data_IF_513087627483
#
_entry.id   IF_513087627483
#
_cell.length_a   1.000
_cell.length_b   1.000
_cell.length_c   1.000
_cell.angle_alpha   90.00
_cell.angle_beta   90.00
_cell.angle_gamma   90.00
#
_symmetry.space_group_name_H-M   'P 1'
#
loop_
_entity.id
_entity.type
_entity.pdbx_description
1 polymer ?
#
# COMPACT_ATOMS: atom_id res chain seq x y z
N UNK A 1 25.47 -23.49 -17.58
CA UNK A 1 24.97 -23.44 -16.28
C UNK A 1 23.84 -23.55 -16.24
N UNK A 2 22.74 -24.49 -16.21
CA UNK A 2 21.11 -24.48 -16.36
C UNK A 2 21.37 -22.87 -15.53
N UNK A 3 20.08 -22.27 -16.37
CA UNK A 3 19.32 -20.72 -16.21
C UNK A 3 17.82 -21.52 -15.30
N UNK A 4 17.97 -21.41 -14.44
CA UNK A 4 16.12 -21.27 -13.57
C UNK A 4 15.74 -19.61 -13.16
N UNK A 5 14.36 -19.88 -13.95
CA UNK A 5 13.45 -18.96 -13.52
C UNK A 5 12.56 -19.01 -13.27
N UNK A 6 12.28 -17.81 -12.20
CA UNK A 6 11.26 -17.30 -11.50
C UNK A 6 9.98 -16.44 -11.81
N UNK A 7 9.06 -16.65 -11.05
CA UNK A 7 8.22 -15.25 -11.00
C UNK A 7 7.28 -15.06 -9.94
N UNK A 8 7.36 -14.32 -9.45
CA UNK A 8 6.04 -13.70 -8.02
C UNK A 8 5.08 -13.48 -7.87
N UNK A 9 3.99 -14.29 -7.49
CA UNK A 9 2.62 -13.73 -7.89
C UNK A 9 1.90 -13.34 -5.93
N UNK A 10 1.47 -12.19 -6.07
CA UNK A 10 1.29 -11.68 -4.67
C UNK A 10 -0.26 -12.05 -4.40
N UNK A 11 -0.75 -12.21 -3.50
CA UNK A 11 -2.45 -11.87 -3.22
C UNK A 11 -3.13 -10.77 -3.84
N UNK A 12 -4.42 -10.90 -3.86
CA UNK A 12 -4.95 -9.51 -4.49
C UNK A 12 -5.38 -9.36 -3.10
N UNK A 13 -4.56 -8.24 -2.86
CA UNK A 13 -4.67 -7.48 -1.73
C UNK A 13 -4.49 -5.89 -1.84
N UNK A 14 -4.10 -5.20 -1.32
CA UNK A 14 -3.93 -3.49 -1.23
C UNK A 14 -2.69 -3.17 -1.88
N UNK A 15 -2.33 -2.29 -2.82
CA UNK A 15 -1.09 -2.04 -3.27
C UNK A 15 0.39 -1.87 -2.22
N UNK A 16 -0.39 -1.15 -1.05
CA UNK A 16 1.36 -1.17 -0.13
C UNK A 16 1.56 -3.00 -0.19
N UNK A 17 0.51 -3.60 0.65
CA UNK A 17 0.67 -5.20 0.77
C UNK A 17 1.36 -5.87 0.10
N UNK A 18 1.10 -5.93 -1.58
CA UNK A 18 1.30 -6.30 -2.56
C UNK A 18 2.80 -5.92 -2.68
N UNK A 19 3.44 -4.93 -2.87
CA UNK A 19 4.87 -4.17 -2.61
C UNK A 19 5.54 -5.01 -2.30
N UNK A 20 5.58 -4.93 -0.37
CA UNK A 20 5.92 -5.78 0.39
C UNK A 20 6.17 -7.37 0.09
N UNK A 21 5.06 -8.09 -0.48
CA UNK A 21 5.18 -9.98 -0.70
C UNK A 21 6.09 -9.64 -1.96
N UNK A 22 5.68 -8.78 -2.84
CA UNK A 22 6.81 -9.20 -4.40
C UNK A 22 8.20 -8.61 -3.89
N UNK A 23 8.62 -7.77 -3.18
CA UNK A 23 10.02 -7.74 -2.93
C UNK A 23 10.56 -8.78 -1.83
N UNK A 24 9.80 -9.55 -1.34
CA UNK A 24 10.24 -10.70 -0.14
C UNK A 24 10.14 -11.54 -1.22
N UNK A 25 9.09 -11.95 -2.29
CA UNK A 25 9.50 -13.04 -3.40
C UNK A 25 10.48 -12.99 -4.09
N UNK A 26 10.88 -11.63 -4.91
CA UNK A 26 11.46 -11.49 -5.41
C UNK A 26 13.36 -11.49 -4.65
N UNK A 27 13.46 -11.22 -3.78
CA UNK A 27 14.56 -11.63 -2.90
C UNK A 27 14.31 -12.84 -2.86
N UNK A 28 13.98 -13.67 -2.32
CA UNK A 28 13.94 -15.13 -1.98
C UNK A 28 14.52 -15.71 -3.21
N UNK A 29 13.35 -15.56 -4.45
CA UNK A 29 14.13 -16.29 -5.41
C UNK A 29 15.16 -15.90 -6.37
N UNK A 30 15.56 -14.59 -5.97
CA UNK A 30 16.74 -14.30 -6.34
C UNK A 30 18.04 -14.51 -5.38
N UNK A 31 17.92 -14.83 -3.79
CA UNK A 31 18.85 -15.72 -3.44
C UNK A 31 19.04 -16.93 -3.53
N UNK A 32 18.17 -17.64 -4.37
CA UNK A 32 18.09 -19.37 -4.66
C UNK A 32 18.86 -19.20 -6.34
N UNK A 33 19.31 -17.95 -6.45
CA UNK A 33 20.10 -17.69 -8.23
C UNK A 33 19.56 -17.99 -8.96
N UNK A 34 17.79 -17.61 -8.64
CA UNK A 34 16.90 -17.64 -9.78
C UNK A 34 16.98 -16.31 -10.83
N UNK A 35 16.68 -16.21 -11.90
CA UNK A 35 16.23 -15.42 -12.72
C UNK A 35 14.96 -15.01 -12.89
N UNK A 36 14.40 -13.97 -12.32
CA UNK A 36 13.06 -13.21 -12.06
C UNK A 36 12.92 -12.83 -13.84
N UNK A 37 11.61 -13.53 -13.92
CA UNK A 37 10.78 -13.16 -15.06
C UNK A 37 9.35 -12.60 -14.55
N UNK A 38 9.35 -10.98 -15.01
CA UNK A 38 8.17 -10.41 -14.48
C UNK A 38 6.46 -10.53 -14.95
N UNK A 39 5.96 -11.32 -14.19
CA UNK A 39 4.15 -11.46 -14.58
C UNK A 39 3.40 -10.30 -14.48
N UNK A 40 2.95 -9.72 -14.99
CA UNK A 40 2.11 -7.74 -14.28
C UNK A 40 1.22 -8.21 -13.33
N UNK A 41 1.67 -7.11 -12.78
CA UNK A 41 0.49 -7.17 -11.27
C UNK A 41 -0.39 -7.12 -11.56
N UNK A 42 -1.68 -7.18 -10.40
CA UNK A 42 -3.14 -7.28 -10.92
C UNK A 42 -3.76 -6.55 -8.96
N UNK A 43 -4.25 -5.12 -8.94
CA UNK A 43 -4.70 -4.92 -7.98
C UNK A 43 -6.05 -4.35 -8.06
N UNK A 44 -6.53 -5.66 -8.25
CA UNK A 44 -8.10 -4.98 -8.42
C UNK A 44 -8.49 -4.48 -6.86
N UNK A 45 -7.93 -4.70 -5.78
CA UNK A 45 -8.90 -3.99 -4.57
C UNK A 45 -9.01 -2.77 -4.68
N UNK A 46 -7.69 -2.17 -4.99
CA UNK A 46 -7.10 -0.89 -5.01
C UNK A 46 -7.60 -0.41 -6.32
N UNK A 47 -8.43 -0.35 -7.36
CA UNK A 47 -9.13 0.17 -8.14
C UNK A 47 -10.76 0.09 -8.49
N UNK A 48 -11.17 1.16 -8.32
CA UNK A 48 -12.62 0.99 -7.62
C UNK A 48 -13.44 0.21 -8.69
N UNK A 49 -13.65 -0.95 -8.94
CA UNK A 49 -14.18 -1.94 -9.89
C UNK A 49 -15.51 -1.91 -8.72
N UNK A 50 -16.73 -1.29 -8.72
CA UNK A 50 -17.60 -1.59 -7.68
C UNK A 50 -17.81 -3.20 -7.75
N UNK A 51 -18.46 -3.98 -6.42
CA UNK A 51 -18.98 -5.03 -6.51
C UNK A 51 -19.61 -5.74 -7.24
N UNK A 52 -20.56 -5.29 -7.75
CA UNK A 52 -21.32 -5.46 -9.22
C UNK A 52 -20.00 -5.18 -10.02
N UNK A 53 -19.40 -4.40 -10.51
CA UNK A 53 -18.61 -4.34 -11.74
C UNK A 53 -17.92 -6.05 -11.85
N UNK A 54 -17.17 -6.61 -10.33
CA UNK A 54 -16.53 -7.50 -10.68
C UNK A 54 -17.47 -8.58 -10.30
N UNK A 55 -18.82 -9.04 -10.09
CA UNK A 55 -19.55 -9.60 -10.52
C UNK A 55 -19.97 -10.01 -11.72
N UNK A 56 -20.30 -8.73 -12.77
CA UNK A 56 -20.61 -9.33 -13.69
C UNK A 56 -19.23 -9.29 -14.96
N UNK A 57 -18.05 -9.26 -14.63
CA UNK A 57 -17.22 -9.67 -15.12
C UNK A 57 -17.08 -10.97 -15.13
N UNK A 58 -17.30 -11.70 -13.71
CA UNK A 58 -17.06 -12.98 -13.06
C UNK A 58 -18.08 -13.64 -14.43
N UNK A 59 -18.84 -12.93 -15.02
CA UNK A 59 -20.14 -14.31 -15.25
C UNK A 59 -19.58 -13.89 -16.92
N UNK A 60 -19.54 -12.78 -17.39
CA UNK A 60 -19.27 -12.09 -18.98
C UNK A 60 -18.45 -13.00 -20.18
N UNK A 61 -17.27 -13.70 -19.14
CA UNK A 61 -15.79 -14.00 -19.85
C UNK A 61 -14.98 -13.29 -20.70
N UNK A 62 -15.31 -11.83 -20.16
CA UNK A 62 -14.39 -10.60 -21.11
C UNK A 62 -13.03 -10.85 -20.70
N UNK A 63 -12.57 -10.97 -21.83
CA UNK A 63 -10.38 -10.95 -21.24
C UNK A 63 -10.22 -9.64 -20.84
N UNK A 64 -9.55 -9.58 -19.86
CA UNK A 64 -9.53 -8.50 -18.42
C UNK A 64 -8.55 -7.82 -19.58
N UNK A 65 -9.14 -6.64 -20.90
CA UNK A 65 -8.14 -6.41 -21.35
C UNK A 65 -7.24 -5.09 -20.78
N UNK A 66 -5.96 -5.04 -20.43
CA UNK A 66 -5.32 -3.83 -20.41
C UNK A 66 -5.72 -3.31 -19.47
N UNK A 67 -4.26 -3.31 -18.43
CA UNK A 67 -3.80 -2.27 -17.66
C UNK A 67 -4.67 -2.00 -16.38
N UNK A 68 -4.51 -2.15 -15.10
CA UNK A 68 -4.31 -1.34 -13.66
C UNK A 68 -3.71 -0.30 -13.83
N UNK A 69 -4.42 1.14 -14.30
CA UNK A 69 -3.72 2.00 -14.22
C UNK A 69 -2.96 2.21 -13.53
N UNK A 70 -3.07 2.31 -11.90
CA UNK A 70 -2.21 2.05 -11.10
C UNK A 70 -1.04 1.26 -11.24
N UNK A 71 -0.90 -0.08 -11.39
CA UNK A 71 0.32 -0.85 -12.11
C UNK A 71 1.16 0.08 -12.85
N UNK A 72 0.73 0.44 -14.02
CA UNK A 72 1.28 1.25 -15.24
C UNK A 72 1.87 2.32 -14.43
N UNK A 73 0.72 3.25 -13.76
CA UNK A 73 1.10 4.09 -12.96
C UNK A 73 2.53 4.19 -12.14
N UNK A 74 3.18 3.22 -11.42
CA UNK A 74 3.53 2.98 -10.61
C UNK A 74 4.86 2.14 -11.23
N UNK A 75 5.28 1.72 -13.09
CA UNK A 75 6.03 1.33 -13.67
C UNK A 75 5.96 -0.40 -13.38
N UNK A 76 4.99 -0.91 -12.83
CA UNK A 76 5.29 -2.61 -12.60
C UNK A 76 3.97 -3.36 -13.56
N UNK A 77 3.72 -3.06 -14.64
CA UNK A 77 2.87 -3.51 -15.88
C UNK A 77 4.10 -4.57 -16.66
N UNK A 78 5.98 -4.17 -16.49
CA UNK A 78 6.59 -4.63 -16.96
C UNK A 78 7.85 -4.45 -16.43
N UNK A 79 8.90 -5.34 -17.01
CA UNK A 79 10.24 -5.45 -16.60
C UNK A 79 10.70 -5.84 -17.62
N UNK A 80 12.25 -5.94 -17.50
CA UNK A 80 13.18 -6.25 -18.43
C UNK A 80 13.13 -7.97 -18.88
N UNK A 81 12.95 -8.62 -18.26
CA UNK A 81 12.06 -9.97 -18.76
C UNK A 81 10.57 -9.78 -18.26
N UNK A 82 9.70 -10.13 -19.43
CA UNK A 82 8.09 -10.21 -19.01
C UNK A 82 8.06 -12.14 -19.63
N UNK A 83 7.14 -12.59 -18.84
CA UNK A 83 6.58 -13.69 -18.87
C UNK A 83 5.57 -13.73 -19.99
N UNK A 84 5.34 -12.94 -20.53
CA UNK A 84 5.03 -12.53 -22.55
C UNK A 84 5.60 -12.58 -23.64
N UNK A 85 7.10 -12.23 -22.91
CA UNK A 85 8.07 -12.91 -24.23
C UNK A 85 8.36 -13.70 -25.22
N UNK A 86 8.58 -13.72 -26.13
CA UNK A 86 8.61 -14.25 -27.05
C UNK A 86 9.31 -15.28 -26.90
N UNK A 87 10.60 -15.84 -26.11
CA UNK A 87 11.24 -16.40 -25.45
C UNK A 87 11.05 -17.65 -24.99
N UNK A 88 9.59 -17.10 -23.78
CA UNK A 88 9.48 -17.76 -22.57
C UNK A 88 7.77 -18.19 -23.35
N UNK A 89 7.73 -18.35 -24.65
CA UNK A 89 6.83 -19.22 -25.65
C UNK A 89 6.54 -20.82 -25.23
N UNK A 90 5.93 -21.37 -24.81
CA UNK A 90 6.08 -23.07 -24.60
C UNK A 90 6.58 -23.17 -23.38
N UNK A 91 7.16 -22.26 -22.06
CA UNK A 91 7.69 -22.34 -21.33
C UNK A 91 6.07 -22.74 -20.36
N UNK A 92 6.44 -23.64 -18.94
CA UNK A 92 5.48 -24.53 -18.68
C UNK A 92 5.92 -23.84 -16.84
N UNK A 93 4.35 -22.87 -16.51
CA UNK A 93 4.37 -22.26 -14.67
C UNK A 93 3.94 -22.85 -14.22
N UNK A 94 4.86 -23.27 -13.11
CA UNK A 94 4.64 -23.93 -12.09
C UNK A 94 4.81 -23.43 -10.32
N UNK A 95 3.45 -23.26 -10.01
CA UNK A 95 3.13 -23.24 -8.84
C UNK A 95 4.00 -23.68 -7.97
N UNK A 96 5.21 -23.08 -7.27
CA UNK A 96 5.37 -23.05 -5.50
C UNK A 96 4.61 -23.02 -4.45
N UNK A 97 4.32 -23.89 -3.62
CA UNK A 97 3.66 -23.21 -2.59
C UNK A 97 4.58 -23.22 -1.62
N UNK A 98 5.56 -22.43 -1.33
CA UNK A 98 6.65 -21.93 -0.25
C UNK A 98 5.97 -22.13 1.01
N UNK A 99 4.33 -21.89 1.29
CA UNK A 99 4.03 -22.25 2.89
C UNK A 99 4.11 -23.89 3.17
N UNK A 100 3.60 -24.33 1.82
CA UNK A 100 3.77 -26.06 2.20
C UNK A 100 5.15 -26.47 2.37
N UNK A 101 5.56 -25.89 1.24
CA UNK A 101 7.03 -26.30 1.20
C UNK A 101 8.26 -26.19 2.31
N UNK A 102 7.77 -25.02 3.05
CA UNK A 102 8.71 -24.39 4.50
C UNK A 102 8.16 -24.86 5.36
N UNK A 103 6.99 -25.46 5.40
CA UNK A 103 6.54 -26.60 6.66
C UNK A 103 6.82 -27.90 6.70
N UNK A 104 6.43 -28.33 5.30
CA UNK A 104 6.73 -30.07 5.47
C UNK A 104 8.23 -30.47 5.38
N UNK A 105 9.13 -29.69 5.39
CA UNK A 105 10.63 -29.72 4.82
C UNK A 105 11.57 -29.03 6.13
N UNK A 106 12.54 -30.02 6.72
CA UNK A 106 13.43 -29.54 7.46
C UNK A 106 14.36 -28.60 6.76
N UNK A 107 13.96 -26.96 5.79
CA UNK A 107 14.72 -26.42 5.14
C UNK A 107 15.32 -25.12 6.06
N UNK A 108 16.63 -25.27 6.24
CA UNK A 108 17.83 -24.34 7.06
C UNK A 108 18.26 -23.28 6.70
N UNK A 109 18.63 -23.32 5.25
CA UNK A 109 19.30 -22.30 4.71
C UNK A 109 18.88 -22.41 3.04
N UNK A 110 18.81 -21.05 2.90
CA UNK A 110 18.99 -21.07 1.09
C UNK A 110 19.02 -21.93 -0.27
N UNK A 111 20.48 -23.18 0.21
CA UNK A 111 20.73 -23.99 -0.96
C UNK A 111 19.71 -25.27 -0.34
N UNK A 112 19.04 -25.55 0.84
CA UNK A 112 18.35 -26.60 0.88
C UNK A 112 17.06 -26.16 0.24
N UNK A 113 16.56 -24.81 0.23
CA UNK A 113 15.07 -24.35 -0.21
C UNK A 113 15.26 -24.60 -1.79
N UNK A 114 16.67 -23.89 -2.68
CA UNK A 114 16.78 -24.31 -3.68
C UNK A 114 16.56 -25.99 -4.59
N UNK A 115 17.28 -26.66 -3.41
CA UNK A 115 17.48 -28.23 -3.92
C UNK A 115 15.98 -28.88 -3.60
N UNK A 116 15.16 -28.53 -2.61
CA UNK A 116 13.76 -29.12 -2.20
C UNK A 116 12.77 -28.35 -3.70
N UNK A 117 12.71 -26.98 -4.05
CA UNK A 117 12.28 -26.59 -5.89
C UNK A 117 12.62 -27.34 -6.64
N UNK A 118 13.99 -27.34 -6.89
CA UNK A 118 14.33 -28.22 -8.23
C UNK A 118 14.04 -29.82 -8.19
N UNK A 119 13.92 -29.98 -6.77
CA UNK A 119 13.38 -31.87 -7.05
C UNK A 119 12.17 -32.41 -7.21
N UNK A 120 11.15 -31.35 -7.09
CA UNK A 120 9.55 -31.44 -7.00
C UNK A 120 9.09 -31.63 -8.66
N UNK A 121 9.98 -31.16 -9.73
CA UNK A 121 9.33 -32.33 -10.80
C UNK A 121 10.59 -32.35 -12.12
N UNK A 122 10.52 -33.38 -12.75
CA UNK A 122 11.52 -33.83 -13.95
C UNK A 122 11.90 -32.58 -14.67
N UNK A 123 13.27 -33.15 -15.08
CA UNK A 123 13.89 -31.96 -15.55
C UNK A 123 13.17 -31.38 -16.85
N UNK A 124 12.57 -30.70 -17.02
CA UNK A 124 12.23 -30.12 -17.99
C UNK A 124 13.15 -28.83 -18.63
N UNK A 125 13.42 -28.35 -19.33
CA UNK A 125 14.10 -26.82 -19.56
C UNK A 125 13.44 -25.89 -19.75
N UNK A 126 12.04 -26.36 -19.76
CA UNK A 126 11.18 -24.90 -19.74
C UNK A 126 10.50 -24.75 -19.07
N UNK A 127 10.74 -24.24 -17.90
CA UNK A 127 9.77 -23.90 -16.37
C UNK A 127 10.33 -22.90 -15.94
N UNK A 128 9.21 -22.17 -15.57
CA UNK A 128 9.24 -20.96 -15.03
C UNK A 128 8.54 -21.22 -13.09
N UNK A 129 9.29 -20.93 -12.03
CA UNK A 129 8.61 -21.33 -11.32
C UNK A 129 8.12 -20.20 -10.63
N UNK A 130 6.53 -20.56 -9.91
CA UNK A 130 5.58 -19.20 -9.70
C UNK A 130 5.90 -19.04 -8.07
N UNK A 131 6.30 -18.17 -7.65
CA UNK A 131 6.25 -18.32 -6.38
C UNK A 131 5.04 -17.61 -5.64
N UNK A 132 4.03 -18.24 -5.20
CA UNK A 132 3.00 -17.60 -5.03
C UNK A 132 2.58 -17.39 -3.21
N UNK A 133 2.37 -15.99 -3.19
CA UNK A 133 1.91 -15.29 -1.61
C UNK A 133 1.00 -16.37 -0.72
N UNK A 134 0.39 -17.02 -0.05
CA UNK A 134 -0.60 -17.10 0.33
C UNK A 134 -1.06 -16.64 1.80
N UNK A 135 -2.14 -16.54 2.30
CA UNK A 135 -2.33 -15.86 3.74
C UNK A 135 -1.66 -16.28 4.63
N UNK A 136 -1.40 -17.49 4.70
CA UNK A 136 -0.39 -17.73 6.21
C UNK A 136 1.19 -17.83 5.81
N UNK A 137 1.41 -16.96 4.47
CA UNK A 137 2.50 -17.08 4.39
C UNK A 137 3.41 -16.31 5.63
N UNK A 138 2.56 -15.19 6.01
CA UNK A 138 2.73 -13.90 7.06
C UNK A 138 3.31 -14.61 8.26
N UNK A 139 2.85 -15.35 8.50
CA UNK A 139 2.97 -17.12 9.75
C UNK A 139 4.78 -16.89 9.80
N UNK A 140 5.54 -16.95 8.36
CA UNK A 140 6.41 -17.73 7.84
C UNK A 140 7.72 -16.42 7.46
N UNK A 141 7.60 -15.19 7.85
CA UNK A 141 8.42 -13.83 7.79
C UNK A 141 9.18 -13.63 7.46
N UNK A 142 9.50 -14.13 9.30
CA UNK A 142 10.95 -14.26 10.01
C UNK A 142 11.93 -15.44 9.27
N UNK A 143 10.65 -16.41 8.99
CA UNK A 143 12.00 -17.73 8.76
C UNK A 143 12.26 -17.37 6.99
N UNK A 144 11.35 -16.91 6.34
CA UNK A 144 12.30 -16.12 4.80
C UNK A 144 12.74 -15.78 4.73
N UNK A 145 12.81 -14.26 5.94
CA UNK A 145 13.76 -13.07 6.10
C UNK A 145 15.18 -14.34 6.41
N UNK A 146 15.37 -15.29 7.85
CA UNK A 146 16.47 -16.01 7.69
C UNK A 146 17.33 -16.48 6.59
N UNK A 147 16.58 -17.22 5.82
CA UNK A 147 16.57 -18.33 4.25
C UNK A 147 17.17 -16.64 3.35
N UNK A 148 16.89 -15.58 3.50
CA UNK A 148 17.57 -15.01 2.78
C UNK A 148 18.78 -14.20 3.53
N UNK A 149 18.65 -14.22 4.78
CA UNK A 149 20.23 -14.07 5.36
C UNK A 149 21.15 -15.05 5.16
N UNK A 150 20.60 -16.36 5.16
CA UNK A 150 21.92 -17.09 4.80
C UNK A 150 22.17 -17.34 3.73
N UNK A 151 22.07 -16.39 2.36
CA UNK A 151 22.37 -16.44 1.40
C UNK A 151 23.52 -16.01 1.01
N UNK A 152 24.02 -15.08 2.05
CA UNK A 152 25.57 -14.58 2.40
C UNK A 152 25.80 -13.53 0.94
N UNK A 153 25.02 -12.49 0.37
CA UNK A 153 24.79 -12.21 -0.56
C UNK A 153 24.48 -10.66 -0.70
N UNK A 154 25.08 -9.79 -0.93
CA UNK A 154 24.56 -8.13 -0.44
C UNK A 154 22.91 -8.13 -1.35
N UNK A 155 22.39 -7.83 0.21
CA UNK A 155 20.90 -7.98 -0.16
C UNK A 155 20.58 -6.26 -1.08
N UNK A 156 21.77 -5.66 -1.04
CA UNK A 156 21.50 -4.11 -1.85
C UNK A 156 21.54 -3.90 -3.31
N UNK A 157 21.92 -5.61 -3.88
CA UNK A 157 21.83 -6.47 -5.44
C UNK A 157 20.56 -7.04 -5.59
N UNK A 158 19.57 -7.42 -4.62
CA UNK A 158 18.54 -8.35 -4.51
C UNK A 158 17.18 -7.46 -4.04
N UNK A 159 17.47 -6.27 -4.29
CA UNK A 159 16.07 -5.33 -4.09
C UNK A 159 15.24 -5.32 -5.46
N UNK A 160 14.14 -5.32 -5.40
CA UNK A 160 13.15 -5.09 -6.17
C UNK A 160 12.75 -3.86 -6.55
N UNK A 161 13.62 -3.31 -7.91
CA UNK A 161 13.77 -1.43 -7.70
C UNK A 161 12.64 -1.14 -8.05
N UNK A 162 11.81 -1.10 -7.20
CA UNK A 162 10.33 -0.13 -7.32
C UNK A 162 10.37 0.98 -8.14
N UNK A 163 12.08 1.91 -7.15
CA UNK A 163 11.90 3.81 -7.77
C UNK A 163 12.43 3.78 -8.97
N UNK A 164 13.53 3.13 -9.30
CA UNK A 164 14.21 3.00 -11.09
C UNK A 164 12.68 2.99 -11.72
N UNK A 165 11.86 1.94 -11.52
CA UNK A 165 10.64 1.62 -12.35
C UNK A 165 9.50 2.58 -12.17
N UNK A 166 10.07 3.19 -10.85
CA UNK A 166 8.29 4.35 -10.97
C UNK A 166 8.95 6.17 -11.84
N UNK A 167 10.23 6.08 -11.10
CA UNK A 167 10.60 7.87 -12.20
C UNK A 167 10.48 7.66 -13.25
N UNK A 168 11.05 6.21 -14.29
CA UNK A 168 10.80 5.41 -15.38
C UNK A 168 9.15 6.03 -16.17
N UNK A 169 8.33 4.98 -15.38
CA UNK A 169 7.15 4.99 -15.88
C UNK A 169 6.90 7.01 -15.57
N UNK A 170 7.29 8.20 -14.30
CA UNK A 170 7.01 9.27 -14.60
C UNK A 170 7.47 9.74 -15.73
N UNK A 171 8.21 9.46 -16.17
CA UNK A 171 9.62 10.24 -17.75
C UNK A 171 8.09 10.20 -18.51
N UNK A 172 6.87 9.42 -18.79
CA UNK A 172 6.25 8.95 -20.12
C UNK A 172 5.07 9.72 -19.40
N UNK A 173 4.73 9.41 -18.04
CA UNK A 173 3.50 9.69 -17.98
C UNK A 173 3.42 10.82 -16.50
N UNK A 174 3.45 12.23 -16.81
CA UNK A 174 3.90 12.78 -15.45
C UNK A 174 2.76 13.22 -15.01
N UNK A 175 2.81 13.48 -13.66
CA UNK A 175 1.64 13.95 -12.96
C UNK A 175 1.83 15.16 -11.59
N UNK A 176 1.49 15.97 -12.35
CA UNK A 176 0.97 16.95 -11.31
C UNK A 176 1.00 17.33 -10.09
N UNK A 177 1.51 17.91 -9.38
CA UNK A 177 0.89 17.97 -8.05
C UNK A 177 1.15 19.28 -7.26
N UNK A 178 0.03 19.81 -6.72
CA UNK A 178 0.07 20.94 -5.93
C UNK A 178 0.85 21.49 -4.74
N UNK A 179 2.50 20.94 -5.08
CA UNK A 179 3.59 21.25 -4.07
C UNK A 179 4.19 22.33 -5.09
N UNK A 180 4.67 23.06 -4.26
CA UNK A 180 5.74 24.29 -4.71
C UNK A 180 6.91 23.61 -4.30
N UNK A 181 7.90 23.77 -5.39
CA UNK A 181 8.90 23.09 -5.51
C UNK A 181 9.90 24.29 -5.00
N UNK A 182 9.79 24.96 -4.08
CA UNK A 182 10.53 25.76 -3.27
C UNK A 182 10.77 25.86 -2.49
N UNK A 183 9.40 24.91 -1.63
CA UNK A 183 9.00 24.77 -0.16
C UNK A 183 9.20 23.11 -0.05
N UNK A 184 9.62 22.67 1.64
CA UNK A 184 9.65 21.73 1.96
C UNK A 184 8.04 21.27 2.22
N UNK A 185 8.12 19.95 1.48
CA UNK A 185 6.93 19.35 1.11
C UNK A 185 6.41 18.45 1.70
N UNK A 186 5.29 18.51 2.46
CA UNK A 186 4.34 17.76 3.66
C UNK A 186 3.38 17.08 3.05
N UNK A 187 3.22 15.50 2.94
CA UNK A 187 2.46 15.07 2.90
C UNK A 187 1.46 14.42 4.36
N UNK A 188 0.50 14.83 4.39
CA UNK A 188 -0.52 14.41 5.54
C UNK A 188 -1.48 13.45 5.31
N UNK A 189 -1.22 12.21 5.60
CA UNK A 189 -1.99 10.91 5.31
C UNK A 189 -3.21 10.65 6.59
N UNK A 190 -4.82 11.21 6.04
CA UNK A 190 -5.52 10.77 7.16
C UNK A 190 -6.55 9.44 6.09
N UNK A 191 -6.24 8.31 7.27
CA UNK A 191 -7.17 7.43 6.76
C UNK A 191 -8.54 7.19 7.64
N UNK A 192 -9.46 7.58 6.75
CA UNK A 192 -10.98 8.09 7.52
C UNK A 192 -11.92 6.72 6.63
N UNK A 193 -11.80 5.86 5.64
CA UNK A 193 -12.87 5.34 4.58
C UNK A 193 -13.27 3.94 5.34
N UNK A 194 -12.25 3.17 5.99
CA UNK A 194 -12.49 1.87 6.54
C UNK A 194 -12.22 1.73 8.33
N UNK A 195 -11.81 2.71 8.93
CA UNK A 195 -11.23 2.89 10.22
C UNK A 195 -12.17 3.85 11.25
N UNK A 196 -12.42 4.88 10.32
CA UNK A 196 -13.50 5.92 11.68
C UNK A 196 -14.41 5.07 12.34
N UNK A 197 -14.59 6.11 13.27
CA UNK A 197 -15.42 5.73 14.80
C UNK A 197 -16.42 7.17 14.34
N UNK A 198 -17.67 6.55 14.14
CA UNK A 198 -18.76 7.18 13.97
C UNK A 198 -20.01 7.69 15.06
N UNK A 199 -19.78 8.69 15.79
CA UNK A 199 -20.84 9.16 17.15
C UNK A 199 -22.04 9.30 16.38
N UNK A 200 -23.10 8.50 16.78
CA UNK A 200 -24.87 8.76 16.71
C UNK A 200 -25.57 8.86 17.45
N UNK A 201 -26.50 9.04 18.13
CA UNK A 201 -26.71 9.57 19.01
C UNK A 201 -26.08 9.22 20.78
N UNK A 202 -25.18 9.37 20.88
CA UNK A 202 -24.41 9.10 22.17
C UNK A 202 -23.79 8.00 22.10
N UNK A 203 -23.82 7.07 20.49
CA UNK A 203 -23.27 5.96 21.10
C UNK A 203 -22.25 6.36 19.79
N UNK A 204 -21.00 5.35 19.62
CA UNK A 204 -20.43 5.44 18.92
C UNK A 204 -19.77 4.12 18.47
N UNK A 205 -19.97 4.40 16.87
CA UNK A 205 -19.74 2.93 16.03
C UNK A 205 -18.33 2.91 15.44
N UNK A 206 -17.38 1.66 15.87
CA UNK A 206 -16.50 0.96 14.88
C UNK A 206 -16.96 0.84 13.48
N UNK A 207 -16.72 1.78 12.63
CA UNK A 207 -17.03 1.15 11.18
C UNK A 207 -16.18 -0.21 11.05
N UNK A 208 -14.63 -0.23 11.55
CA UNK A 208 -14.27 -1.66 10.97
C UNK A 208 -14.99 -2.61 11.70
N UNK A 209 -15.33 -2.67 12.96
CA UNK A 209 -15.97 -4.06 13.36
C UNK A 209 -17.62 -3.77 12.93
N UNK A 210 -18.55 -2.54 12.60
CA UNK A 210 -19.59 -3.02 12.67
C UNK A 210 -20.20 -3.34 13.90
N UNK A 211 -19.53 -2.72 14.89
CA UNK A 211 -20.24 -2.52 15.89
C UNK A 211 -20.64 -1.54 17.16
N UNK A 212 -21.24 -0.99 18.01
CA UNK A 212 -21.06 -0.30 18.85
C UNK A 212 -19.97 -0.70 19.89
N UNK A 213 -19.47 0.75 20.14
CA UNK A 213 -18.71 0.94 21.47
C UNK A 213 -19.40 1.79 22.31
N UNK A 214 -18.52 1.95 23.81
CA UNK A 214 -18.88 2.51 24.60
C UNK A 214 -18.06 3.43 24.28
N UNK A 215 -16.67 3.40 24.11
CA UNK A 215 -15.67 4.80 23.83
C UNK A 215 -15.27 4.70 22.73
N UNK A 216 -14.67 5.56 22.10
CA UNK A 216 -13.22 5.63 21.11
C UNK A 216 -11.76 4.82 21.59
N UNK A 217 -11.99 4.60 22.85
CA UNK A 217 -10.62 4.24 23.37
C UNK A 217 -10.81 2.30 23.25
N UNK A 218 -12.31 2.16 23.30
CA UNK A 218 -12.82 0.17 22.89
C UNK A 218 -12.32 -0.08 21.28
N UNK A 219 -12.38 1.37 20.49
CA UNK A 219 -12.26 0.99 19.60
C UNK A 219 -10.47 0.25 18.57
N UNK A 220 -10.96 -0.90 17.76
CA UNK A 220 -9.91 -2.14 17.05
C UNK A 220 -8.81 -0.95 17.10
N UNK A 221 -8.63 0.14 16.15
CA UNK A 221 -7.85 0.89 15.91
C UNK A 221 -7.77 2.69 16.01
N UNK A 222 -6.84 2.35 17.24
CA UNK A 222 -7.08 4.18 17.75
C UNK A 222 -6.22 5.52 16.65
N UNK A 223 -7.68 6.06 16.51
CA UNK A 223 -6.77 6.89 15.34
C UNK A 223 -7.30 8.21 15.42
N UNK A 224 -6.21 9.17 15.32
CA UNK A 224 -6.27 10.46 15.20
C UNK A 224 -7.55 10.54 14.90
N UNK A 225 -8.17 12.13 15.16
CA UNK A 225 -9.09 12.23 14.73
C UNK A 225 -8.28 13.77 14.01
N UNK A 226 -9.27 13.88 12.98
CA UNK A 226 -8.68 15.42 11.84
C UNK A 226 -8.43 16.36 12.13
N UNK A 227 -8.42 17.06 13.66
CA UNK A 227 -8.01 18.07 14.25
C UNK A 227 -6.66 17.80 14.97
N UNK A 228 -6.40 16.59 15.59
CA UNK A 228 -5.05 15.90 15.90
C UNK A 228 -3.80 16.49 14.76
N UNK A 229 -4.07 16.13 13.62
CA UNK A 229 -2.84 16.63 12.30
C UNK A 229 -3.26 17.58 12.20
N UNK A 230 -3.67 18.66 12.21
CA UNK A 230 -4.34 20.03 12.19
C UNK A 230 -3.21 20.71 12.84
N UNK A 231 -3.59 20.30 14.66
CA UNK A 231 -2.95 20.90 15.57
C UNK A 231 -1.31 20.50 15.35
N UNK A 232 -0.88 19.73 14.83
CA UNK A 232 0.74 18.81 14.92
C UNK A 232 1.35 20.00 13.60
N UNK A 233 0.14 20.58 12.56
CA UNK A 233 0.42 21.29 11.21
C UNK A 233 0.81 22.34 12.12
N UNK A 234 0.10 22.97 12.80
CA UNK A 234 -0.13 24.41 13.37
C UNK A 234 1.30 24.47 14.43
N UNK A 235 1.79 23.47 15.33
CA UNK A 235 2.67 23.01 15.75
C UNK A 235 4.33 23.45 14.92
N UNK A 236 4.01 22.65 13.88
CA UNK A 236 5.38 22.77 13.29
C UNK A 236 5.02 24.19 12.66
N UNK A 237 4.38 24.87 11.89
CA UNK A 237 4.56 26.68 10.90
C UNK A 237 4.44 27.21 12.09
N UNK A 238 4.34 26.97 13.59
CA UNK A 238 4.43 28.28 14.25
C UNK A 238 6.12 27.93 14.51
N UNK A 239 6.33 26.78 15.03
CA UNK A 239 8.25 26.56 15.32
C UNK A 239 8.52 27.11 14.01
N UNK A 240 8.48 26.65 12.78
CA UNK A 240 9.12 26.77 11.36
C UNK A 240 8.89 28.04 10.48
N UNK A 241 7.84 28.49 10.60
CA UNK A 241 7.04 28.72 9.60
C UNK A 241 6.37 28.31 8.79
N UNK A 242 5.22 29.34 8.56
CA UNK A 242 4.29 28.68 7.45
C UNK A 242 4.92 28.61 5.78
N UNK A 243 5.39 29.40 5.58
CA UNK A 243 5.79 30.03 4.42
C UNK A 243 6.49 29.41 3.84
N UNK A 244 7.03 28.50 4.51
CA UNK A 244 8.23 27.35 4.26
C UNK A 244 7.65 25.88 3.66
N UNK A 245 6.91 25.87 4.00
CA UNK A 245 6.24 24.47 3.37
C UNK A 245 4.84 24.52 2.34
N UNK A 246 5.23 23.18 1.90
CA UNK A 246 3.72 23.11 0.99
C UNK A 246 3.40 21.81 1.40
N UNK A 247 1.98 22.16 1.07
CA UNK A 247 1.19 20.54 2.50
C UNK A 247 0.48 20.06 1.49
N UNK A 248 0.18 18.62 1.85
CA UNK A 248 -0.59 17.86 1.06
C UNK A 248 -1.68 16.68 1.50
N UNK A 249 -2.76 17.36 1.67
CA UNK A 249 -3.86 16.46 2.91
C UNK A 249 -4.28 15.57 2.12
N UNK A 250 -4.10 14.28 2.09
CA UNK A 250 -4.67 13.32 1.83
C UNK A 250 -5.77 12.33 2.53
N UNK A 251 -7.08 12.33 2.33
CA UNK A 251 -7.80 10.89 2.96
C UNK A 251 -8.73 10.82 2.03
N UNK A 252 -9.25 9.08 1.85
CA UNK A 252 -10.13 8.59 1.56
C UNK A 252 -11.34 9.27 1.94
N UNK A 253 -11.59 9.73 2.58
CA UNK A 253 -13.14 10.41 3.36
C UNK A 253 -13.59 9.27 3.81
N UNK A 254 -15.07 10.03 4.02
CA UNK A 254 -16.21 8.66 5.16
C UNK A 254 -16.77 7.88 4.47
N UNK A 255 -16.94 8.38 2.78
CA UNK A 255 -18.06 7.83 1.87
C UNK A 255 -18.12 6.62 2.16
N UNK A 256 -16.87 5.50 1.91
CA UNK A 256 -16.88 3.96 2.59
C UNK A 256 -17.48 3.28 3.73
N UNK A 257 -16.76 4.42 4.67
CA UNK A 257 -17.59 4.33 6.06
C UNK A 257 -19.07 3.97 6.22
N UNK A 258 -19.57 5.21 5.58
CA UNK A 258 -20.65 5.42 5.67
C UNK A 258 -21.60 4.25 5.10
N UNK A 259 -21.18 3.87 3.71
CA UNK A 259 -21.41 2.69 2.87
C UNK A 259 -21.57 1.71 3.76
N UNK A 260 -20.62 1.27 4.33
CA UNK A 260 -20.60 -0.20 5.02
C UNK A 260 -21.54 0.16 6.24
N UNK A 261 -21.68 1.08 7.20
CA UNK A 261 -22.62 1.24 8.13
C UNK A 261 -24.21 0.77 7.36
N UNK A 262 -24.77 1.57 6.35
CA UNK A 262 -25.45 1.15 5.75
C UNK A 262 -25.93 0.21 5.28
N UNK A 263 -24.83 -0.37 5.03
CA UNK A 263 -25.17 -1.94 4.54
C UNK A 263 -24.95 -2.94 5.49
N UNK A 264 -24.75 -2.82 6.27
CA UNK A 264 -24.25 -3.33 8.18
C UNK A 264 -26.43 -3.36 8.56
N UNK A 265 -26.83 -2.09 8.51
CA UNK A 265 -28.25 -1.69 8.82
C UNK A 265 -28.84 -2.59 8.22
N UNK A 266 -29.00 -2.50 6.54
CA UNK A 266 -29.84 -3.62 5.46
C UNK A 266 -29.86 -5.01 5.95
N UNK A 267 -28.64 -5.12 6.61
CA UNK A 267 -28.85 -6.13 6.89
C UNK A 267 -28.66 -7.43 8.17
N UNK A 268 -29.47 -6.06 9.07
CA UNK A 268 -29.59 -6.42 10.31
C UNK A 268 -28.84 -6.34 11.34
N UNK A 269 -27.77 -6.05 11.56
CA UNK A 269 -26.66 -6.61 11.82
C UNK A 269 -26.40 -5.31 12.80
N UNK A 270 -26.92 -3.98 12.24
CA UNK A 270 -26.68 -2.54 13.19
C UNK A 270 -28.12 -2.52 13.02
N UNK A 271 -28.55 -1.89 14.46
CA UNK A 271 -30.01 -1.42 14.73
C UNK A 271 -29.49 0.34 14.57
N UNK A 272 -29.79 0.57 13.45
CA UNK A 272 -29.99 2.49 13.23
C UNK A 272 -31.12 2.99 12.60
N UNK A 273 -32.19 3.81 13.00
CA UNK A 273 -33.66 3.85 12.92
C UNK A 273 -33.72 4.76 12.12
N UNK A 274 -32.60 5.52 11.56
CA UNK A 274 -32.58 6.71 10.90
C UNK A 274 -31.61 7.26 9.46
N UNK A 275 -31.79 6.93 8.44
CA UNK A 275 -30.95 6.55 7.49
C UNK A 275 -31.05 7.88 6.96
N UNK A 276 -31.60 9.11 7.10
CA UNK A 276 -31.59 10.23 6.78
C UNK A 276 -30.42 11.10 7.71
N UNK A 277 -30.56 10.81 8.94
CA UNK A 277 -29.50 11.13 9.80
C UNK A 277 -28.08 10.31 8.86
N UNK A 278 -27.97 9.49 8.68
CA UNK A 278 -26.91 8.80 8.84
C UNK A 278 -26.37 9.35 7.24
N UNK A 279 -27.02 9.60 6.45
CA UNK A 279 -26.82 10.68 4.49
C UNK A 279 -26.31 12.10 5.58
N UNK A 280 -26.71 12.71 6.35
CA UNK A 280 -26.80 13.87 6.72
C UNK A 280 -24.82 14.04 7.40
N UNK A 281 -24.98 12.89 8.68
CA UNK A 281 -23.67 12.81 8.90
C UNK A 281 -22.26 12.49 8.03
N UNK A 282 -22.87 12.16 7.10
CA UNK A 282 -21.42 11.66 6.11
C UNK A 282 -21.21 12.95 5.34
N UNK A 283 -21.97 14.16 5.12
CA UNK A 283 -22.08 15.29 4.82
C UNK A 283 -20.95 16.16 5.96
N UNK A 284 -21.63 16.34 7.42
CA UNK A 284 -21.01 16.64 8.06
C UNK A 284 -19.46 16.31 8.64
N UNK A 285 -19.36 15.25 8.60
CA UNK A 285 -18.06 14.04 8.48
C UNK A 285 -17.18 14.72 7.56
N UNK A 286 -17.21 14.88 6.29
CA UNK A 286 -16.67 15.40 5.71
C UNK A 286 -16.22 17.05 5.54
N UNK A 287 -17.16 17.58 5.88
CA UNK A 287 -16.90 19.11 6.36
C UNK A 287 -15.54 19.73 7.27
N UNK A 288 -15.66 18.18 8.16
CA UNK A 288 -13.91 18.13 9.08
C UNK A 288 -12.86 18.72 8.82
N UNK A 289 -12.16 18.32 6.77
CA UNK A 289 -11.38 18.43 5.87
C UNK A 289 -11.26 20.20 6.08
N UNK A 290 -12.41 20.88 5.66
CA UNK A 290 -12.47 22.46 5.86
C UNK A 290 -11.43 23.34 6.16
N UNK A 291 -11.02 22.62 7.69
CA UNK A 291 -9.93 22.81 9.24
C UNK A 291 -8.93 23.59 8.15
N UNK A 292 -8.21 22.33 7.14
CA UNK A 292 -7.09 22.82 6.41
C UNK A 292 -7.57 24.16 4.90
N UNK A 293 -8.58 24.38 4.71
CA UNK A 293 -8.82 25.47 3.90
C UNK A 293 -9.03 26.61 4.46
N UNK A 294 -8.33 26.98 5.68
CA UNK A 294 -7.81 28.18 6.10
C UNK A 294 -6.25 28.82 5.89
N UNK A 295 -5.96 27.49 5.49
CA UNK A 295 -4.15 27.99 5.20
C UNK A 295 -4.05 27.71 3.65
N UNK A 296 -3.27 29.14 3.23
CA UNK A 296 -3.30 29.00 1.57
C UNK A 296 -2.27 27.83 1.21
N UNK A 297 -1.27 27.55 1.85
CA UNK A 297 -0.14 26.61 1.31
C UNK A 297 -0.61 25.01 1.84
N UNK A 298 -1.78 24.85 1.98
CA UNK A 298 -2.37 23.49 2.00
C UNK A 298 -3.74 23.05 1.04
N UNK A 299 -3.12 22.45 0.25
CA UNK A 299 -4.16 21.49 -0.17
C UNK A 299 -4.65 20.28 -0.11
N UNK A 300 -5.75 19.54 -0.26
CA UNK A 300 -6.62 19.09 0.10
C UNK A 300 -7.25 18.00 -0.96
N UNK A 301 -6.94 16.66 -1.24
CA UNK A 301 -7.13 15.39 -1.92
C UNK A 301 -7.96 14.47 -1.18
N UNK A 302 -9.25 14.61 -1.04
CA UNK A 302 -10.17 13.84 -0.22
C UNK A 302 -11.37 12.99 -1.20
N UNK A 303 -11.28 12.19 -0.47
CA UNK A 303 -12.46 10.90 -1.36
C UNK A 303 -11.82 10.10 -1.98
N UNK A 304 -12.23 8.50 -2.38
CA UNK A 304 -12.13 7.55 -2.99
C UNK A 304 -12.73 7.70 -4.51
N UNK A 305 -11.74 8.16 -5.49
CA UNK A 305 -11.28 8.17 -7.12
C UNK A 305 -10.08 7.43 -7.28
N UNK A 306 -9.85 7.02 -8.42
CA UNK A 306 -8.94 6.62 -9.01
C UNK A 306 -7.60 7.74 -8.91
N UNK A 307 -8.08 8.54 -9.84
CA UNK A 307 -7.07 9.75 -9.97
C UNK A 307 -6.54 10.11 -8.23
N UNK A 308 -7.93 10.42 -7.36
CA UNK A 308 -6.94 10.73 -5.84
C UNK A 308 -6.16 10.02 -5.58
N UNK A 309 -6.47 8.47 -5.54
CA UNK A 309 -5.19 7.26 -5.17
C UNK A 309 -4.09 7.52 -6.28
N UNK A 310 -3.93 7.47 -7.34
CA UNK A 310 -3.10 7.82 -8.16
C UNK A 310 -2.13 9.39 -7.46
N UNK A 311 -2.56 10.55 -7.60
CA UNK A 311 -2.30 11.68 -6.64
C UNK A 311 -1.77 11.55 -5.04
N UNK A 312 -2.77 10.93 -4.11
CA UNK A 312 -1.87 10.29 -2.75
C UNK A 312 -0.99 9.96 -3.21
N UNK A 313 -0.46 8.77 -3.84
CA UNK A 313 0.68 7.69 -4.01
C UNK A 313 1.95 9.22 -4.25
N UNK A 314 1.50 9.57 -5.39
CA UNK A 314 2.52 10.41 -5.52
C UNK A 314 2.95 11.70 -4.66
N UNK A 315 2.11 12.03 -3.87
CA UNK A 315 2.52 13.07 -3.09
C UNK A 315 3.34 12.76 -1.52
N UNK A 316 2.72 11.38 -1.67
CA UNK A 316 3.73 10.72 -0.17
C UNK A 316 4.91 10.72 -0.80
N UNK A 317 5.28 10.06 -2.00
CA UNK A 317 6.53 9.60 -2.39
C UNK A 317 7.49 10.76 -2.85
N UNK A 318 6.82 12.24 -3.42
CA UNK A 318 7.39 13.14 -3.49
C UNK A 318 7.77 13.92 -1.99
N UNK A 319 7.05 13.58 -1.29
CA UNK A 319 7.10 14.35 0.28
C UNK A 319 8.62 14.34 0.70
N UNK A 320 9.33 15.44 1.50
CA UNK A 320 10.44 14.97 2.66
C UNK A 320 9.80 15.00 3.83
N UNK A 321 8.36 15.30 4.46
CA UNK A 321 7.88 14.82 5.29
C UNK A 321 6.79 13.90 5.15
N UNK A 322 6.18 13.12 5.95
CA UNK A 322 5.16 12.36 5.89
C UNK A 322 4.48 12.40 6.90
N UNK A 323 3.19 13.30 7.56
CA UNK A 323 2.63 12.90 8.90
C UNK A 323 1.13 12.11 8.57
N UNK A 324 1.09 10.53 9.35
CA UNK A 324 0.28 9.69 9.28
C UNK A 324 0.00 8.98 10.41
N UNK A 325 -1.16 8.82 10.96
CA UNK A 325 -1.88 7.93 12.01
C UNK A 325 -1.66 6.58 12.05
N UNK A 326 -0.95 6.14 11.07
CA UNK A 326 -0.82 4.75 11.01
C UNK A 326 0.10 4.66 9.46
N UNK A 327 1.41 4.14 9.74
CA UNK A 327 2.48 3.91 8.75
C UNK A 327 2.25 3.00 7.65
N UNK A 328 1.26 2.04 7.95
CA UNK A 328 1.19 1.02 7.03
C UNK A 328 1.13 1.18 5.35
N UNK A 329 0.30 2.34 4.86
CA UNK A 329 -0.01 2.59 3.67
C UNK A 329 1.33 3.06 3.12
N UNK A 330 1.36 4.84 4.04
CA UNK A 330 2.28 5.70 3.67
C UNK A 330 4.02 5.13 3.48
N UNK A 331 4.10 4.79 4.77
CA UNK A 331 5.80 4.00 4.94
C UNK A 331 5.62 3.47 3.48
N UNK A 332 4.85 2.51 3.39
CA UNK A 332 4.79 1.40 2.18
C UNK A 332 5.22 2.05 0.97
N UNK A 333 4.82 3.11 0.39
CA UNK A 333 4.98 3.94 -0.66
C UNK A 333 6.22 4.72 -0.63
N UNK A 334 7.47 5.00 0.40
CA UNK A 334 8.58 5.24 0.25
C UNK A 334 9.25 4.33 -0.25
N UNK A 335 9.33 3.14 -0.64
CA UNK A 335 9.86 1.71 -1.54
C UNK A 335 10.48 2.71 -3.18
N UNK A 336 9.32 3.28 -3.40
CA UNK A 336 9.50 4.51 -4.88
C UNK A 336 10.18 5.40 -4.95
N UNK A 337 10.25 6.23 -3.70
CA UNK A 337 11.06 7.16 -3.55
C UNK A 337 12.78 7.39 -4.32
N UNK A 338 12.79 8.20 -4.67
CA UNK A 338 14.44 8.37 -5.58
C UNK A 338 15.87 7.97 -4.14
N UNK A 339 16.68 7.23 -4.42
CA UNK A 339 17.29 6.61 -3.80
C UNK A 339 18.34 7.84 -3.23
N UNK A 340 18.42 8.18 -1.75
CA UNK A 340 18.90 9.09 -0.98
C UNK A 340 18.86 9.90 -0.12
N UNK A 341 17.14 10.11 0.05
CA UNK A 341 16.88 10.51 1.90
C UNK A 341 15.33 9.68 1.36
N UNK A 342 15.24 8.87 3.05
CA UNK A 342 14.17 8.59 3.36
C UNK A 342 12.96 9.68 3.65
N UNK A 343 11.73 9.80 3.52
CA UNK A 343 10.99 10.99 3.86
C UNK A 343 11.20 10.89 5.52
N UNK A 344 11.20 12.16 6.20
CA UNK A 344 10.69 12.19 7.55
C UNK A 344 9.43 11.90 7.72
N UNK A 345 9.45 10.56 8.89
CA UNK A 345 7.72 10.00 9.00
C UNK A 345 7.47 10.53 10.96
N UNK A 346 6.57 11.17 10.17
CA UNK A 346 5.65 11.28 11.90
C UNK A 346 4.58 10.64 12.00
N UNK A 347 4.54 10.00 13.30
CA UNK A 347 3.29 9.29 13.74
C UNK A 347 2.39 10.33 14.55
N UNK A 348 1.44 10.91 14.05
CA UNK A 348 0.51 11.87 14.64
C UNK A 348 0.18 11.40 16.30
N UNK A 349 0.40 10.07 16.47
CA UNK A 349 -0.52 9.30 17.69
C UNK A 349 0.92 9.46 18.45
N UNK A 350 2.18 9.41 18.12
CA UNK A 350 3.20 9.48 18.89
C UNK A 350 4.16 10.25 18.74
N UNK A 351 3.36 11.13 18.64
CA UNK A 351 5.08 12.49 18.28
C UNK A 351 4.99 13.46 19.29
N UNK A 352 5.88 14.01 19.53
CA UNK A 352 6.68 14.57 21.02
C UNK A 352 7.73 15.72 20.64
N UNK A 353 7.94 16.58 21.47
CA UNK A 353 9.16 17.97 20.83
C UNK A 353 10.01 17.75 20.32
N UNK A 354 10.65 16.32 21.03
CA UNK A 354 11.92 15.89 20.30
C UNK A 354 11.99 15.48 18.88
N UNK A 355 10.94 14.55 18.18
CA UNK A 355 10.30 14.49 16.94
C UNK A 355 10.21 16.47 16.44
N UNK A 356 9.78 16.44 16.80
CA UNK A 356 9.44 18.54 16.10
C UNK A 356 11.05 18.75 16.15
N UNK A 357 11.92 19.23 17.08
CA UNK A 357 13.05 19.35 17.10
C UNK A 357 13.78 18.84 15.67
N UNK A 358 13.83 17.70 15.41
CA UNK A 358 14.98 16.83 14.50
C UNK A 358 14.37 16.91 13.57
N UNK A 359 13.36 17.88 13.16
CA UNK A 359 12.54 18.03 11.54
C UNK A 359 13.44 18.74 10.74
N UNK A 360 14.37 19.89 11.54
CA UNK A 360 15.29 20.54 10.69
C UNK A 360 16.75 19.81 10.94
N UNK A 361 17.46 19.13 11.56
CA UNK A 361 17.95 18.29 11.41
C UNK A 361 18.00 17.37 10.10
N UNK A 362 16.80 17.28 10.11
CA UNK A 362 16.41 16.33 8.49
C UNK A 362 16.82 16.68 7.55
N UNK A 363 15.91 18.31 7.67
CA UNK A 363 15.88 19.32 6.17
C UNK A 363 17.35 19.44 5.75
N UNK A 364 18.22 19.96 6.93
CA UNK A 364 19.91 20.48 6.12
C UNK A 364 20.09 19.00 6.01
#
# INVERSE_FOLDING_TARGET
MKEFFFTAIPLNVGIGDQTDQISMLYTLGSSCAYKYVHTPLVCERSTLSSFIVRKIHKHIGFPRKSSDRLIKFLGLDKHELNINDNKFLGYQILDVNLYKLLQENNISNIFDLRKCINTIIPFSERIIYSFVWTPKMYLLKSKIQSLIDSAKVDKSTLKFKFAEKYWKARESWPLALPFDENKIKIAVHLRKGDTACIHLNNKVIDAWKLKYINSIDDAKYKQAETVDYHFLLQKIFTRYGEDKFSVVVLSDGYKRTFRRITKAMLQGKLRIYDLIELNSMERKYNEKFNIFTQHQNIFTIIGESEENLLKSIHAIICADIVISGSFGFAWRMQKFRKAGKSAFMINVNEYDEQILNSIIDYLN
#
